data_IF_793724621460
#
_entry.id   IF_793724621460
#
_cell.length_a   1.000
_cell.length_b   1.000
_cell.length_c   1.000
_cell.angle_alpha   90.00
_cell.angle_beta   90.00
_cell.angle_gamma   90.00
#
_symmetry.space_group_name_H-M   'P 1'
#
loop_
_entity.id
_entity.type
_entity.pdbx_description
1 polymer ?
#
# COMPACT_ATOMS: atom_id res chain seq x y z
N UNK A 1 -61.19 1.22 3.64
CA UNK A 1 -60.72 2.72 4.30
C UNK A 1 -59.29 1.83 4.00
N UNK A 2 -58.06 2.80 4.19
CA UNK A 2 -57.05 2.71 3.66
C UNK A 2 -56.51 2.04 5.22
N UNK A 3 -54.86 1.55 4.85
CA UNK A 3 -53.62 2.60 4.53
C UNK A 3 -52.63 1.93 3.84
N UNK A 4 -51.41 2.13 2.93
CA UNK A 4 -50.61 2.00 2.48
C UNK A 4 -49.36 1.97 3.64
N UNK A 5 -48.62 0.58 3.56
CA UNK A 5 -47.55 0.57 3.99
C UNK A 5 -46.92 0.10 3.15
N UNK A 6 -45.79 1.33 2.10
CA UNK A 6 -44.70 2.07 2.88
C UNK A 6 -43.26 1.19 2.64
N UNK A 7 -42.70 1.94 1.68
CA UNK A 7 -41.42 1.70 1.18
C UNK A 7 -40.29 1.05 2.62
N UNK A 8 -39.51 0.25 2.44
CA UNK A 8 -38.49 0.24 3.15
C UNK A 8 -37.20 0.89 1.98
N UNK A 9 -36.81 2.07 1.98
CA UNK A 9 -35.63 2.61 1.66
C UNK A 9 -35.18 2.56 3.11
N UNK A 10 -33.74 1.84 3.58
CA UNK A 10 -32.83 2.06 4.51
C UNK A 10 -31.66 1.83 3.72
N UNK A 11 -30.95 2.29 2.96
CA UNK A 11 -30.14 3.64 3.64
C UNK A 11 -29.02 2.58 4.54
N UNK A 12 -27.98 2.60 4.45
CA UNK A 12 -26.96 2.09 5.30
C UNK A 12 -25.42 1.79 4.71
N UNK A 13 -25.12 2.97 4.01
CA UNK A 13 -23.26 2.97 3.55
C UNK A 13 -22.84 1.20 3.09
N UNK A 14 -22.24 1.88 2.29
CA UNK A 14 -20.68 0.65 2.24
C UNK A 14 -19.50 1.89 2.77
N UNK A 15 -19.73 1.49 4.09
CA UNK A 15 -19.16 1.47 5.00
C UNK A 15 -17.77 1.14 4.63
N UNK A 16 -17.07 1.56 4.11
CA UNK A 16 -15.85 1.11 3.63
C UNK A 16 -15.25 0.53 5.01
N UNK A 17 -15.38 -0.69 6.13
CA UNK A 17 -14.94 -1.18 7.03
C UNK A 17 -13.74 -1.65 6.59
N UNK A 18 -12.73 -0.95 7.24
CA UNK A 18 -11.57 -2.37 8.22
C UNK A 18 -10.44 -2.42 6.89
N UNK A 19 -9.27 -1.10 7.57
CA UNK A 19 -8.48 -1.46 7.35
C UNK A 19 -7.61 0.15 8.15
N UNK A 20 -7.09 -0.61 9.81
CA UNK A 20 -6.19 0.27 10.27
C UNK A 20 -5.31 0.48 9.53
N UNK A 21 -5.46 1.66 8.12
CA UNK A 21 -4.51 1.64 7.30
C UNK A 21 -3.60 2.49 7.70
N UNK A 22 -2.17 1.79 7.80
CA UNK A 22 -1.33 3.05 8.39
C UNK A 22 -1.24 3.85 6.93
N UNK A 23 -1.60 5.33 6.80
CA UNK A 23 -2.10 6.12 6.31
C UNK A 23 -0.57 6.91 5.55
N UNK A 24 0.17 5.09 4.63
CA UNK A 24 0.98 5.67 3.92
C UNK A 24 0.47 6.89 2.91
N UNK A 25 1.15 7.70 2.70
CA UNK A 25 0.65 8.51 1.61
C UNK A 25 0.97 7.98 0.34
N UNK A 26 0.12 8.14 -0.96
CA UNK A 26 0.78 7.71 -2.74
C UNK A 26 1.52 8.47 -2.74
N UNK A 27 2.35 9.96 -2.33
CA UNK A 27 3.51 10.20 -3.02
C UNK A 27 4.44 9.69 -2.48
N UNK A 28 4.41 8.67 -1.24
CA UNK A 28 5.34 7.96 -0.75
C UNK A 28 5.60 6.63 -1.10
N UNK A 29 4.90 5.80 -1.49
CA UNK A 29 4.46 4.93 -2.66
C UNK A 29 5.45 5.06 -4.13
N UNK A 30 4.60 6.35 -4.21
CA UNK A 30 5.51 6.39 -5.62
C UNK A 30 6.85 6.53 -5.70
N UNK A 31 7.20 7.36 -4.61
CA UNK A 31 8.82 7.33 -4.48
C UNK A 31 9.16 6.17 -3.97
N UNK A 32 8.61 5.43 -3.28
CA UNK A 32 9.54 3.79 -3.13
C UNK A 32 9.32 2.93 -4.47
N UNK A 33 8.35 3.15 -5.44
CA UNK A 33 8.47 2.60 -6.40
C UNK A 33 9.36 3.35 -7.43
N UNK A 34 9.80 4.17 -7.78
CA UNK A 34 10.71 4.72 -8.43
C UNK A 34 12.32 4.36 -7.73
N UNK A 35 12.18 4.33 -6.75
CA UNK A 35 13.56 3.82 -5.89
C UNK A 35 13.85 2.59 -5.66
N UNK A 36 12.78 1.51 -6.41
CA UNK A 36 12.69 0.33 -6.79
C UNK A 36 13.40 0.08 -8.28
N UNK A 37 12.78 0.68 -8.93
CA UNK A 37 12.87 0.74 -10.16
C UNK A 37 14.15 1.04 -10.84
N UNK A 38 15.06 1.85 -9.73
CA UNK A 38 16.71 2.34 -9.63
C UNK A 38 17.76 1.79 -9.30
N UNK A 39 17.59 0.75 -8.03
CA UNK A 39 18.17 0.10 -6.81
C UNK A 39 17.73 -1.50 -7.27
N UNK A 40 17.00 -2.11 -7.56
CA UNK A 40 16.04 -3.25 -7.81
C UNK A 40 17.65 -3.89 -7.88
N UNK A 41 17.96 -3.91 -9.10
CA UNK A 41 18.57 -5.00 -9.67
C UNK A 41 18.49 -6.18 -10.41
N UNK A 42 19.66 -7.44 -10.01
CA UNK A 42 19.00 -9.10 -10.45
C UNK A 42 18.48 -9.46 -8.81
N UNK A 43 19.09 -8.88 -8.04
CA UNK A 43 18.33 -9.57 -6.79
C UNK A 43 17.24 -8.64 -5.81
N UNK A 44 17.05 -7.73 -5.89
CA UNK A 44 15.76 -6.77 -5.45
C UNK A 44 17.29 -6.07 -4.57
N UNK A 45 15.87 -4.52 -4.09
CA UNK A 45 16.74 -3.33 -3.54
C UNK A 45 16.45 -3.87 -1.80
N UNK A 46 17.38 -3.69 -1.40
CA UNK A 46 17.22 -3.76 0.55
C UNK A 46 16.56 -2.45 0.82
N UNK A 47 15.83 -2.75 2.12
CA UNK A 47 15.23 -1.98 2.55
C UNK A 47 15.98 -0.31 3.08
N UNK A 48 17.63 -0.88 3.62
CA UNK A 48 18.27 0.20 4.20
C UNK A 48 18.33 0.81 2.93
N UNK A 49 18.91 0.66 1.73
CA UNK A 49 18.90 2.00 0.77
C UNK A 49 17.79 2.34 -0.10
N UNK A 50 16.84 1.47 -0.02
CA UNK A 50 15.81 2.37 -0.52
C UNK A 50 14.84 3.57 0.70
N UNK A 51 15.08 3.03 1.88
CA UNK A 51 14.96 3.76 3.07
C UNK A 51 15.37 5.44 2.63
N UNK A 52 16.87 5.32 2.23
CA UNK A 52 18.01 6.27 2.13
C UNK A 52 17.82 7.05 0.82
N UNK A 53 16.90 5.87 -0.35
CA UNK A 53 16.63 6.56 -1.45
C UNK A 53 15.74 7.68 -1.43
N UNK A 54 14.54 7.34 -0.59
CA UNK A 54 13.45 8.47 -0.14
C UNK A 54 13.27 9.15 0.60
N UNK A 55 14.70 9.29 1.50
CA UNK A 55 15.04 10.14 2.60
C UNK A 55 13.64 9.80 3.78
N UNK A 56 13.08 8.58 3.86
CA UNK A 56 12.38 7.89 4.82
C UNK A 56 13.04 6.89 6.25
N UNK A 57 12.41 7.05 7.15
CA UNK A 57 13.18 6.29 8.36
C UNK A 57 13.08 4.51 7.69
N UNK A 58 13.71 3.61 8.16
CA UNK A 58 13.74 2.45 8.00
C UNK A 58 12.30 1.83 7.94
N UNK A 59 12.11 2.12 9.11
CA UNK A 59 10.39 1.97 9.78
C UNK A 59 9.12 1.91 8.81
N UNK A 60 9.14 3.18 8.72
CA UNK A 60 8.47 3.75 7.51
C UNK A 60 8.54 3.39 6.24
N UNK A 61 9.57 2.83 5.90
CA UNK A 61 9.89 2.27 4.19
C UNK A 61 9.55 0.81 4.48
N UNK A 62 10.00 0.22 5.46
CA UNK A 62 8.85 -1.26 6.35
C UNK A 62 7.34 -1.15 5.95
N UNK A 63 7.11 0.09 6.92
CA UNK A 63 5.24 0.27 6.77
C UNK A 63 4.82 0.39 4.91
N UNK A 64 6.36 1.73 4.04
CA UNK A 64 5.24 1.41 2.74
C UNK A 64 5.61 -0.15 1.88
N UNK A 65 6.41 -0.91 1.87
CA UNK A 65 6.30 -1.62 1.44
C UNK A 65 5.63 -2.63 1.97
N UNK A 66 5.03 -2.99 3.30
CA UNK A 66 3.65 -3.95 3.65
C UNK A 66 2.89 -3.43 3.16
N UNK A 67 2.45 -1.89 2.59
CA UNK A 67 0.95 -1.26 1.76
C UNK A 67 1.28 -1.82 0.62
N UNK A 68 2.68 -1.62 -0.59
CA UNK A 68 2.54 -2.01 -1.57
C UNK A 68 2.82 -3.44 -1.74
N UNK A 69 3.10 -4.49 -1.14
CA UNK A 69 2.78 -6.18 -1.14
C UNK A 69 1.77 -6.32 -1.12
N UNK A 70 1.12 -5.79 -0.45
CA UNK A 70 -0.50 -6.16 0.01
C UNK A 70 -1.18 -5.59 -1.14
N UNK A 71 -0.60 -4.60 -2.35
CA UNK A 71 -1.40 -3.80 -3.43
C UNK A 71 -1.08 -4.95 -4.66
N UNK A 72 0.13 -5.61 -4.44
CA UNK A 72 0.74 -6.85 -5.17
C UNK A 72 1.09 -5.60 -6.50
N UNK A 73 2.00 -4.36 -5.98
CA UNK A 73 2.44 -4.13 -6.55
C UNK A 73 4.49 -3.90 -6.43
N UNK A 74 4.44 -4.99 -5.41
CA UNK A 74 5.99 -4.99 -5.19
C UNK A 74 6.31 -6.29 -4.81
N UNK A 75 7.66 -7.53 -4.62
CA UNK A 75 7.07 -8.69 -4.25
C UNK A 75 8.67 -8.70 -3.51
N UNK A 76 9.27 -9.86 -2.86
CA UNK A 76 10.00 -10.40 -2.04
C UNK A 76 10.59 -11.69 -2.79
N UNK A 77 12.08 -11.21 -3.77
CA UNK A 77 12.36 -12.09 -4.74
C UNK A 77 13.55 -13.19 -3.28
N UNK A 78 13.89 -12.19 -2.29
CA UNK A 78 15.24 -12.45 -1.51
C UNK A 78 14.62 -12.38 -0.22
N UNK A 79 14.48 -13.08 0.83
CA UNK A 79 13.84 -12.02 1.76
C UNK A 79 15.36 -10.95 2.42
N UNK A 80 14.14 -10.01 2.89
CA UNK A 80 15.05 -8.67 2.95
C UNK A 80 15.12 -7.67 1.81
N UNK A 81 14.49 -8.40 0.64
CA UNK A 81 15.08 -7.54 -0.88
C UNK A 81 13.50 -7.53 -1.60
N UNK A 82 13.42 -6.15 -2.11
CA UNK A 82 12.09 -6.13 -2.91
C UNK A 82 12.57 -5.26 -4.33
N UNK A 83 11.41 -6.09 -5.12
CA UNK A 83 11.16 -5.87 -6.94
C UNK A 83 10.10 -5.29 -7.09
N UNK A 84 10.01 -4.75 -7.62
CA UNK A 84 8.21 -3.99 -8.44
C UNK A 84 7.58 -4.75 -9.48
N UNK A 85 6.65 -4.93 -8.84
CA UNK A 85 6.05 -5.58 -10.39
C UNK A 85 5.35 -4.77 -11.33
N UNK A 86 5.86 -4.99 -12.59
CA UNK A 86 5.58 -3.99 -13.59
C UNK A 86 4.28 -4.08 -14.31
#
# INVERSE_FOLDING_TARGET
>A
ESEEIGAIEDLGGADSTGGEETQVSEDAKDKLLLALDKLEGEEGAGVKDLAAEIDESISETEDILGVLLNEDKVYEPVAGKFKRLG
#
